data_IF_331599454732
#
_entry.id   IF_331599454732
#
_cell.length_a   1.000
_cell.length_b   1.000
_cell.length_c   1.000
_cell.angle_alpha   90.00
_cell.angle_beta   90.00
_cell.angle_gamma   90.00
#
_symmetry.space_group_name_H-M   'P 1'
#
loop_
_entity.id
_entity.type
_entity.pdbx_description
1 polymer ?
#
# COMPACT_ATOMS: atom_id res chain seq x y z
N UNK A 1 4.67 -44.95 -26.50
CA UNK A 1 5.23 -44.38 -25.63
C UNK A 1 5.45 -42.80 -26.15
N UNK A 2 5.21 -42.72 -27.45
CA UNK A 2 5.16 -41.15 -28.14
C UNK A 2 4.13 -40.24 -27.67
N UNK A 3 2.80 -40.64 -27.69
CA UNK A 3 1.50 -39.99 -27.51
C UNK A 3 1.80 -39.42 -26.74
N UNK A 4 2.54 -39.48 -25.26
CA UNK A 4 2.49 -38.76 -24.10
C UNK A 4 3.42 -37.73 -23.61
N UNK A 5 4.60 -37.65 -25.12
CA UNK A 5 5.11 -36.61 -24.93
C UNK A 5 4.63 -35.65 -25.63
N UNK A 6 3.85 -36.05 -26.36
CA UNK A 6 3.57 -34.81 -27.26
C UNK A 6 2.05 -33.67 -27.04
N UNK A 7 1.60 -34.27 -26.00
CA UNK A 7 0.75 -33.64 -25.16
C UNK A 7 1.63 -33.48 -24.18
N UNK A 8 2.45 -33.74 -23.47
CA UNK A 8 3.31 -32.99 -22.43
C UNK A 8 4.64 -31.94 -22.70
N UNK A 9 4.66 -31.95 -24.61
CA UNK A 9 5.20 -30.72 -25.25
C UNK A 9 4.25 -29.80 -25.34
N UNK A 10 2.63 -29.99 -25.53
CA UNK A 10 1.99 -28.69 -25.66
C UNK A 10 1.74 -27.85 -24.81
N UNK A 11 1.13 -28.92 -23.70
CA UNK A 11 0.86 -28.37 -22.78
C UNK A 11 2.22 -27.51 -21.90
N UNK A 12 3.30 -27.72 -22.12
CA UNK A 12 5.08 -26.85 -21.55
C UNK A 12 4.79 -25.84 -22.36
N UNK A 13 4.66 -25.74 -24.08
CA UNK A 13 5.04 -24.73 -24.73
C UNK A 13 3.92 -23.44 -24.52
N UNK A 14 2.30 -24.39 -24.29
CA UNK A 14 1.59 -23.42 -24.20
C UNK A 14 1.44 -22.28 -22.51
N UNK A 15 2.04 -23.22 -21.10
CA UNK A 15 2.07 -22.82 -19.84
C UNK A 15 3.51 -21.50 -20.26
N UNK A 16 4.72 -21.95 -20.72
CA UNK A 16 5.97 -21.11 -21.02
C UNK A 16 5.01 -19.58 -21.89
N UNK A 17 4.75 -20.08 -23.07
CA UNK A 17 3.93 -18.46 -24.02
C UNK A 17 3.01 -17.62 -22.95
N UNK A 18 2.02 -18.41 -21.95
CA UNK A 18 1.31 -17.72 -21.27
C UNK A 18 1.87 -17.20 -19.72
N UNK A 19 2.77 -17.73 -19.93
CA UNK A 19 3.28 -17.45 -18.12
C UNK A 19 3.82 -15.49 -18.36
N UNK A 20 4.07 -15.00 -19.26
CA UNK A 20 4.41 -13.59 -19.67
C UNK A 20 3.13 -12.75 -19.12
N UNK A 21 1.89 -13.05 -19.56
CA UNK A 21 0.57 -12.48 -19.57
C UNK A 21 0.15 -12.55 -17.90
N UNK A 22 0.85 -12.92 -17.08
CA UNK A 22 0.17 -12.93 -16.42
C UNK A 22 0.92 -12.39 -14.94
N UNK A 23 2.25 -12.01 -15.20
CA UNK A 23 3.30 -10.73 -14.83
C UNK A 23 2.27 -9.94 -14.17
N UNK A 24 2.65 -9.06 -12.96
CA UNK A 24 1.69 -8.05 -13.19
C UNK A 24 3.18 -6.80 -13.64
N UNK A 25 3.12 -6.29 -15.04
CA UNK A 25 4.03 -5.46 -15.45
C UNK A 25 4.09 -3.87 -15.83
N UNK A 26 3.28 -3.52 -14.86
CA UNK A 26 3.13 -1.97 -14.98
C UNK A 26 3.28 -1.49 -13.36
N UNK A 27 3.42 -2.21 -12.20
CA UNK A 27 3.94 -2.18 -11.37
C UNK A 27 5.21 -1.38 -11.08
N UNK A 28 6.03 -0.37 -10.71
CA UNK A 28 7.16 -0.04 -10.36
C UNK A 28 7.50 -0.32 -9.20
N UNK A 29 8.42 -1.32 -8.79
CA UNK A 29 8.98 -2.21 -7.93
C UNK A 29 10.38 -1.17 -7.60
N UNK A 30 11.33 -0.90 -8.39
CA UNK A 30 12.18 -0.26 -8.08
C UNK A 30 12.57 1.12 -7.50
N UNK A 31 10.99 1.64 -8.34
CA UNK A 31 10.81 3.33 -7.47
C UNK A 31 9.83 3.73 -6.23
N UNK A 32 9.24 2.54 -5.67
CA UNK A 32 8.02 2.40 -4.70
C UNK A 32 8.59 3.33 -3.78
N UNK A 33 7.86 4.25 -2.89
CA UNK A 33 7.70 4.63 -2.12
C UNK A 33 7.78 3.90 -0.68
N UNK A 34 8.17 4.08 0.36
CA UNK A 34 8.13 3.56 1.74
C UNK A 34 8.20 4.06 2.75
N UNK A 35 7.02 4.38 3.46
CA UNK A 35 6.47 4.67 5.11
C UNK A 35 7.06 4.00 5.66
N UNK A 36 7.55 4.71 7.39
CA UNK A 36 7.51 3.80 8.37
C UNK A 36 7.10 4.41 9.42
N UNK A 37 6.63 3.68 10.64
CA UNK A 37 5.83 3.99 11.77
C UNK A 37 6.51 2.83 12.42
N UNK A 38 5.58 3.22 13.92
CA UNK A 38 6.18 2.59 15.38
C UNK A 38 5.23 0.73 14.94
N UNK A 39 5.38 -0.23 15.01
CA UNK A 39 5.34 -1.24 15.08
C UNK A 39 4.64 -1.91 16.07
N UNK A 40 4.96 -1.26 17.29
CA UNK A 40 4.00 -1.69 18.75
C UNK A 40 2.44 -1.16 18.28
N UNK A 41 2.39 -0.10 17.52
CA UNK A 41 1.05 0.81 17.38
C UNK A 41 0.11 0.22 15.94
N UNK A 42 0.54 -0.76 15.27
CA UNK A 42 0.18 -1.32 14.51
C UNK A 42 0.84 -0.67 13.28
N UNK A 43 1.28 0.56 12.94
CA UNK A 43 1.13 1.25 12.04
C UNK A 43 1.42 0.52 10.55
N UNK A 44 0.44 0.85 9.71
CA UNK A 44 0.15 0.02 8.30
C UNK A 44 -0.92 -0.72 8.30
N UNK A 45 -1.79 -0.72 9.39
CA UNK A 45 -2.89 -1.93 9.70
C UNK A 45 -3.61 -1.85 8.31
N UNK A 46 -4.50 -0.13 8.31
CA UNK A 46 -5.41 0.15 7.32
C UNK A 46 -4.50 0.93 6.07
N UNK A 47 -4.52 0.95 4.88
CA UNK A 47 -3.79 1.83 4.09
C UNK A 47 -5.06 2.63 3.30
N UNK A 48 -5.33 3.91 2.82
CA UNK A 48 -6.00 4.15 1.76
C UNK A 48 -5.51 5.61 0.74
N UNK A 49 -5.62 5.29 -0.30
CA UNK A 49 -5.46 6.52 -1.23
C UNK A 49 -6.17 7.76 -1.11
N UNK A 50 -5.73 9.05 -0.94
CA UNK A 50 -6.68 9.90 -0.71
C UNK A 50 -6.25 11.09 -1.82
N UNK A 51 -7.00 11.91 -2.43
CA UNK A 51 -6.78 13.25 -3.43
C UNK A 51 -7.86 14.19 -2.96
N UNK A 52 -7.67 15.41 -2.43
CA UNK A 52 -8.48 16.48 -2.50
C UNK A 52 -7.50 17.89 -3.23
N UNK A 53 -8.57 18.94 -3.08
CA UNK A 53 -7.94 20.04 -3.52
C UNK A 53 -6.26 20.77 -2.77
N UNK A 54 -5.62 20.10 -1.88
CA UNK A 54 -4.45 19.90 -1.48
C UNK A 54 -3.70 19.50 -1.77
N UNK A 55 -3.66 18.40 -2.93
CA UNK A 55 -2.69 17.23 -3.19
C UNK A 55 -3.41 15.63 -2.99
N UNK A 56 -2.37 15.05 -3.02
CA UNK A 56 -2.30 13.45 -2.77
C UNK A 56 -1.68 12.91 -1.67
N UNK A 57 -2.45 12.28 -1.00
CA UNK A 57 -1.85 11.53 -0.06
C UNK A 57 -2.14 10.22 0.08
N UNK A 58 -1.00 9.40 0.83
CA UNK A 58 -1.61 8.45 1.33
C UNK A 58 -2.14 8.32 3.09
N UNK A 59 -3.04 7.65 3.29
CA UNK A 59 -3.65 7.63 4.79
C UNK A 59 -3.33 5.96 5.45
N UNK A 60 -2.88 6.05 6.57
CA UNK A 60 -2.02 4.88 6.62
C UNK A 60 -2.39 4.82 8.53
N UNK A 61 -3.44 3.60 8.70
CA UNK A 61 -3.97 3.98 10.19
C UNK A 61 -3.02 3.24 11.60
N UNK A 62 -2.80 3.65 12.62
CA UNK A 62 -2.37 2.42 13.35
C UNK A 62 -3.03 2.71 14.76
N UNK A 63 -4.05 1.27 15.18
CA UNK A 63 -4.79 1.27 15.63
C UNK A 63 -4.90 0.76 17.30
N UNK A 64 -3.78 0.91 17.41
CA UNK A 64 -3.15 0.36 18.90
C UNK A 64 -1.92 2.33 19.35
N UNK A 65 -2.15 2.99 18.26
CA UNK A 65 -1.45 4.15 19.10
C UNK A 65 -2.10 4.86 20.20
N UNK A 66 -1.64 5.37 21.06
CA UNK A 66 -2.21 6.33 22.33
C UNK A 66 -1.89 5.60 23.49
N UNK A 67 -2.17 6.10 24.94
CA UNK A 67 -2.09 5.73 25.78
C UNK A 67 -2.66 3.73 26.18
N UNK A 68 -1.92 2.67 26.69
CA UNK A 68 -2.40 1.36 27.06
C UNK A 68 -4.23 1.44 27.11
N UNK A 69 -4.33 2.01 28.20
CA UNK A 69 -5.72 2.50 28.57
C UNK A 69 -6.64 3.00 28.13
N UNK A 70 -6.36 4.06 26.63
CA UNK A 70 -7.30 4.30 25.54
C UNK A 70 -6.43 5.03 24.23
N UNK A 71 -6.48 3.81 23.77
CA UNK A 71 -6.54 3.47 22.33
C UNK A 71 -7.37 3.87 21.56
N UNK A 72 -6.98 4.65 21.15
CA UNK A 72 -8.32 5.40 20.04
C UNK A 72 -7.61 5.06 18.83
N UNK A 73 -6.65 5.10 18.26
CA UNK A 73 -5.92 5.04 17.14
C UNK A 73 -5.45 6.31 16.62
N UNK A 74 -4.56 6.21 15.37
CA UNK A 74 -4.34 7.26 15.33
C UNK A 74 -4.26 7.22 13.47
N UNK A 75 -4.65 8.11 12.54
CA UNK A 75 -4.30 8.19 11.62
C UNK A 75 -3.10 8.96 10.76
N UNK A 76 -2.29 8.41 9.91
CA UNK A 76 -1.37 9.57 9.17
C UNK A 76 -1.12 9.76 7.97
N UNK A 77 -1.05 10.80 7.72
CA UNK A 77 -1.38 11.58 6.40
C UNK A 77 -0.02 11.73 5.60
N UNK A 78 0.23 10.68 4.85
CA UNK A 78 1.84 10.58 4.26
C UNK A 78 1.84 11.52 2.84
N UNK A 79 2.49 12.53 2.02
CA UNK A 79 2.50 12.72 1.09
C UNK A 79 2.96 11.83 -0.26
N UNK A 80 2.39 11.97 -1.15
CA UNK A 80 2.47 11.16 -2.35
C UNK A 80 3.27 12.08 -3.63
N UNK A 81 4.07 12.83 -4.21
CA UNK A 81 4.75 13.11 -5.39
C UNK A 81 5.27 14.72 -5.24
N UNK A 82 5.78 14.80 -3.84
CA UNK A 82 6.90 15.78 -3.90
C UNK A 82 8.26 15.26 -3.75
N UNK A 83 8.89 15.42 -5.09
CA UNK A 83 9.88 15.07 -5.56
C UNK A 83 11.23 16.68 -4.79
N UNK A 84 11.36 16.69 -3.85
CA UNK A 84 12.05 18.02 -3.60
C UNK A 84 13.62 16.98 -3.51
N UNK A 85 14.44 17.66 -4.14
CA UNK A 85 15.87 17.26 -4.26
C UNK A 85 16.63 16.48 -3.53
N UNK A 86 16.01 16.60 -2.16
CA UNK A 86 16.72 16.84 -1.11
C UNK A 86 15.85 15.74 0.48
N UNK A 87 14.45 15.61 0.13
CA UNK A 87 13.79 14.84 0.91
C UNK A 87 13.96 13.18 0.93
N UNK A 88 14.88 12.97 1.39
CA UNK A 88 15.56 11.58 2.19
C UNK A 88 14.09 10.90 3.31
N UNK A 89 13.27 12.07 3.86
CA UNK A 89 12.56 11.60 4.80
C UNK A 89 10.98 12.01 4.12
N UNK A 90 10.48 10.84 3.55
CA UNK A 90 8.77 10.83 3.42
C UNK A 90 8.06 10.90 4.62
N UNK A 91 7.99 12.22 5.39
CA UNK A 91 7.44 11.62 7.12
C UNK A 91 6.10 11.75 6.81
N UNK A 92 5.42 11.29 7.52
CA UNK A 92 3.85 11.07 7.60
C UNK A 92 3.65 11.74 8.36
N UNK A 93 2.70 12.95 8.55
CA UNK A 93 2.61 13.55 9.29
C UNK A 93 1.12 13.06 10.32
N UNK A 94 1.26 12.72 11.60
CA UNK A 94 0.28 12.77 12.43
C UNK A 94 -0.67 13.50 12.27
N UNK A 95 -2.15 13.04 11.79
CA UNK A 95 -3.10 13.82 11.57
C UNK A 95 -3.59 14.05 13.77
N UNK A 96 -3.37 15.04 13.92
CA UNK A 96 -4.14 15.07 14.85
C UNK A 96 -6.07 15.32 15.58
N UNK A 97 -6.60 15.17 14.27
CA UNK A 97 -8.00 15.33 13.85
C UNK A 97 -7.81 14.91 12.39
N UNK A 98 -8.29 14.07 11.59
CA UNK A 98 -9.04 14.20 10.50
C UNK A 98 -10.66 14.91 10.64
N UNK A 99 -11.57 15.98 10.64
CA UNK A 99 -12.60 16.37 11.06
C UNK A 99 -13.19 14.82 10.82
N UNK A 100 -14.27 14.77 11.90
CA UNK A 100 -14.87 13.82 12.11
C UNK A 100 -16.35 13.51 10.87
N UNK A 101 -15.32 13.33 9.50
CA UNK A 101 -16.62 13.16 8.83
C UNK A 101 -16.31 11.96 8.35
N UNK A 102 -15.19 11.12 8.89
CA UNK A 102 -15.09 9.74 8.20
C UNK A 102 -15.44 8.68 9.22
N UNK A 103 -15.24 9.62 10.39
CA UNK A 103 -16.61 8.30 11.67
C UNK A 103 -17.71 8.15 11.23
N UNK A 104 -18.45 8.74 10.30
CA UNK A 104 -19.80 8.52 9.65
C UNK A 104 -19.90 8.23 8.59
N UNK A 105 -19.57 7.00 8.63
CA UNK A 105 -20.21 5.75 7.54
C UNK A 105 -20.26 4.73 8.18
N UNK A 106 -20.98 4.46 9.30
CA UNK A 106 -21.85 3.17 9.85
C UNK A 106 -23.68 3.43 9.93
N UNK A 107 -23.84 3.09 8.10
CA UNK A 107 -24.68 2.89 8.06
C UNK A 107 -25.19 1.60 7.32
#
# INVERSE_FOLDING_TARGET
MLRGNRRFALTTVAVVVLLPCVFSFNVDQKNGLSFSGPLEDMFGYTVQQFENSEGKWVLIGSPLSGQPAKRTGDVYKCPVGKRTTHASNWSCLKTQQFPTYVKSRRT
#
